data_IF_826683312316
#
_entry.id   IF_826683312316
#
_cell.length_a   1.000
_cell.length_b   1.000
_cell.length_c   1.000
_cell.angle_alpha   90.00
_cell.angle_beta   90.00
_cell.angle_gamma   90.00
#
_symmetry.space_group_name_H-M   'P 1'
#
loop_
_entity.id
_entity.type
_entity.pdbx_description
1 polymer ?
#
# COMPACT_ATOMS: atom_id res chain seq x y z
N UNK A 1 0.66 10.08 22.79
CA UNK A 1 1.85 9.67 22.84
C UNK A 1 1.90 9.40 21.08
N UNK A 2 2.39 9.90 20.11
CA UNK A 2 2.20 9.79 19.02
C UNK A 2 2.31 8.22 18.94
N UNK A 3 1.49 7.74 17.58
CA UNK A 3 1.86 6.56 17.80
C UNK A 3 3.02 5.86 16.91
N UNK A 4 3.60 4.41 17.10
CA UNK A 4 4.89 4.23 16.18
C UNK A 4 3.96 3.52 15.13
N UNK A 5 4.38 3.45 13.83
CA UNK A 5 3.53 2.60 12.80
C UNK A 5 4.09 0.89 13.08
N UNK A 6 2.93 0.17 13.20
CA UNK A 6 3.32 -1.74 13.46
C UNK A 6 3.53 -2.05 12.03
N UNK A 7 4.65 -3.07 12.51
CA UNK A 7 4.56 -3.66 11.12
C UNK A 7 5.23 -5.14 10.88
N UNK A 8 4.38 -5.72 12.11
CA UNK A 8 4.00 -7.02 12.37
C UNK A 8 2.89 -7.73 12.29
N UNK A 9 3.30 -9.27 12.14
CA UNK A 9 1.53 -9.04 11.96
C UNK A 9 0.23 -8.88 12.97
N UNK A 10 -0.48 -8.56 12.58
CA UNK A 10 -1.41 -7.77 13.28
C UNK A 10 -3.11 -7.98 13.07
N UNK A 11 -3.32 -8.95 12.26
CA UNK A 11 -4.88 -9.58 11.72
C UNK A 11 -4.95 -10.71 12.73
N UNK A 12 -5.87 -11.30 13.26
CA UNK A 12 -6.14 -12.29 14.72
C UNK A 12 -6.10 -13.45 12.75
N UNK A 13 -7.08 -13.01 11.93
CA UNK A 13 -7.08 -14.24 10.89
C UNK A 13 -6.85 -13.49 9.53
N UNK A 14 -5.53 -13.29 9.28
CA UNK A 14 -5.14 -12.69 7.89
C UNK A 14 -5.53 -13.51 6.77
N UNK A 15 -5.82 -14.76 6.93
CA UNK A 15 -6.41 -15.78 5.54
C UNK A 15 -7.70 -15.27 4.89
N UNK A 16 -8.30 -14.83 6.21
CA UNK A 16 -10.68 -14.05 5.86
C UNK A 16 -10.25 -13.17 5.57
N UNK A 17 -9.60 -12.05 5.62
CA UNK A 17 -9.11 -10.84 5.53
C UNK A 17 -8.65 -10.64 3.80
N UNK A 18 -7.59 -11.71 4.02
CA UNK A 18 -7.06 -11.36 1.99
C UNK A 18 -8.06 -11.88 1.08
N UNK A 19 -9.14 -12.93 1.85
CA UNK A 19 -9.77 -14.07 0.76
C UNK A 19 -10.97 -13.04 0.66
N UNK A 20 -11.50 -12.23 1.56
CA UNK A 20 -12.24 -10.98 1.47
C UNK A 20 -11.89 -9.78 0.45
N UNK A 21 -10.46 -8.97 0.77
CA UNK A 21 -9.77 -8.66 -0.49
C UNK A 21 -9.69 -9.00 -1.68
N UNK A 22 -9.67 -10.60 -1.72
CA UNK A 22 -9.69 -10.78 -3.36
C UNK A 22 -11.12 -10.71 -3.86
N UNK A 23 -11.91 -10.83 -3.00
CA UNK A 23 -13.41 -11.35 -3.48
C UNK A 23 -13.90 -9.83 -3.97
N UNK A 24 -13.41 -8.61 -3.13
CA UNK A 24 -14.09 -7.38 -3.19
C UNK A 24 -13.53 -6.89 -4.39
N UNK A 25 -12.35 -7.55 -5.21
CA UNK A 25 -11.54 -7.21 -6.52
C UNK A 25 -11.71 -8.40 -7.65
N UNK A 26 -12.89 -9.58 -7.22
CA UNK A 26 -13.43 -10.15 -8.28
C UNK A 26 -13.69 -9.74 -9.92
N UNK A 27 -13.57 -9.69 -10.94
CA UNK A 27 -14.07 -9.05 -12.14
C UNK A 27 -13.92 -8.13 -12.60
N UNK A 28 -13.28 -7.07 -11.38
CA UNK A 28 -12.29 -5.98 -11.93
C UNK A 28 -11.41 -5.68 -12.80
N UNK A 29 -11.21 -4.69 -13.75
CA UNK A 29 -10.32 -4.54 -14.38
C UNK A 29 -9.32 -4.02 -13.34
N UNK A 30 -8.09 -4.11 -14.49
CA UNK A 30 -6.42 -3.67 -13.47
C UNK A 30 -6.69 -2.00 -12.76
N UNK A 31 -7.27 -0.96 -13.67
CA UNK A 31 -7.75 0.54 -13.00
C UNK A 31 -9.10 0.35 -11.95
N UNK A 32 -9.78 -0.83 -12.36
CA UNK A 32 -10.93 -0.69 -11.19
C UNK A 32 -10.44 -1.21 -9.77
N UNK A 33 -9.37 -2.04 -9.74
CA UNK A 33 -8.92 -2.90 -8.88
C UNK A 33 -7.88 -1.73 -8.14
N UNK A 34 -7.05 -0.61 -8.99
CA UNK A 34 -6.47 0.32 -8.38
C UNK A 34 -7.02 1.45 -7.78
N UNK A 35 -8.52 1.85 -7.96
CA UNK A 35 -10.08 2.43 -7.29
C UNK A 35 -9.81 2.20 -6.00
N UNK A 36 -10.20 1.00 -6.17
CA UNK A 36 -10.79 0.25 -4.74
C UNK A 36 -9.60 0.23 -3.91
N UNK A 37 -8.36 -0.52 -4.40
CA UNK A 37 -7.31 0.06 -3.49
C UNK A 37 -6.91 1.00 -3.02
N UNK A 38 -7.09 2.51 -3.48
CA UNK A 38 -7.12 3.54 -3.16
C UNK A 38 -8.15 4.34 -2.12
N UNK A 39 -9.48 3.67 -2.16
CA UNK A 39 -10.26 3.65 -1.67
C UNK A 39 -10.21 3.50 -0.39
N UNK A 40 -10.07 1.68 -0.07
CA UNK A 40 -9.42 1.10 0.99
C UNK A 40 -8.47 1.78 1.76
N UNK A 41 -6.84 2.02 1.08
CA UNK A 41 -6.56 3.16 1.83
C UNK A 41 -6.85 4.40 2.39
N UNK A 42 -7.89 5.21 2.03
CA UNK A 42 -8.34 6.53 2.29
C UNK A 42 -8.96 6.17 3.75
N UNK A 43 -9.77 5.10 3.31
CA UNK A 43 -10.49 4.59 4.79
C UNK A 43 -9.96 4.32 5.32
N UNK A 44 -9.22 3.64 5.48
CA UNK A 44 -7.93 2.70 6.42
C UNK A 44 -7.06 4.21 7.26
N UNK A 45 -6.85 4.96 6.59
CA UNK A 45 -6.17 5.86 7.01
C UNK A 45 -6.94 7.18 7.89
N UNK A 46 -8.20 7.46 7.82
CA UNK A 46 -9.10 8.12 8.51
C UNK A 46 -9.65 7.08 9.49
N UNK A 47 -9.08 5.63 9.87
CA UNK A 47 -9.58 5.00 10.85
C UNK A 47 -8.53 4.85 11.67
N UNK A 48 -7.43 4.96 11.39
CA UNK A 48 -6.02 5.13 12.24
C UNK A 48 -5.79 6.85 12.67
N UNK A 49 -6.31 7.65 11.85
CA UNK A 49 -6.33 9.02 12.30
C UNK A 49 -5.06 9.99 13.18
N UNK A 50 -3.83 9.48 13.26
CA UNK A 50 -2.82 9.34 13.53
C UNK A 50 -1.92 9.84 12.35
N UNK A 51 -1.75 11.11 12.19
CA UNK A 51 -0.78 11.72 10.89
C UNK A 51 0.97 11.24 10.45
N UNK A 52 1.24 10.89 11.82
CA UNK A 52 2.59 10.33 11.99
C UNK A 52 2.87 8.91 11.92
N UNK A 53 1.82 7.80 12.26
CA UNK A 53 1.41 6.53 12.02
C UNK A 53 1.47 6.64 10.16
N UNK A 54 0.92 7.60 9.81
CA UNK A 54 0.35 7.60 7.65
C UNK A 54 1.74 8.17 6.99
N UNK A 55 2.40 9.06 7.98
CA UNK A 55 4.00 9.43 7.15
C UNK A 55 4.64 8.11 7.13
N UNK A 56 5.04 7.49 8.50
CA UNK A 56 5.82 6.63 8.50
C UNK A 56 5.39 5.48 7.61
N UNK A 57 3.96 4.99 7.15
CA UNK A 57 3.35 4.40 6.64
C UNK A 57 4.08 4.65 5.16
N UNK A 58 3.84 5.43 4.87
CA UNK A 58 3.77 6.59 3.31
C UNK A 58 5.38 5.89 2.81
N UNK A 59 6.59 6.50 4.15
CA UNK A 59 7.89 6.55 3.98
C UNK A 59 8.17 5.08 3.61
N UNK A 60 7.62 4.46 4.45
CA UNK A 60 8.11 2.50 3.86
C UNK A 60 7.62 2.18 2.72
N UNK A 61 6.46 2.59 2.09
CA UNK A 61 5.60 1.61 1.08
C UNK A 61 6.75 2.45 -0.18
N UNK A 62 7.02 3.50 -0.07
CA UNK A 62 8.10 3.95 -1.26
C UNK A 62 9.40 3.23 -1.12
N UNK A 63 10.05 2.56 -0.30
CA UNK A 63 11.13 2.35 -0.34
C UNK A 63 11.08 0.83 -1.11
N UNK A 64 11.99 1.22 -2.00
CA UNK A 64 12.72 0.17 -3.29
C UNK A 64 12.21 0.60 -4.41
N UNK A 65 11.04 1.36 -4.33
CA UNK A 65 10.24 1.68 -5.52
C UNK A 65 10.74 3.26 -6.11
N UNK A 66 11.43 2.77 -7.41
CA UNK A 66 11.87 3.40 -8.52
C UNK A 66 10.75 4.13 -8.93
N UNK A 67 10.93 5.72 -9.22
CA UNK A 67 10.12 6.18 -10.38
C UNK A 67 10.48 5.62 -12.04
N UNK A 68 9.14 5.54 -12.45
CA UNK A 68 9.44 4.91 -14.13
C UNK A 68 10.35 6.12 -14.70
N UNK A 69 11.42 5.73 -14.97
CA UNK A 69 12.41 6.90 -15.55
C UNK A 69 13.60 6.71 -14.96
N UNK A 70 14.06 6.38 -13.75
CA UNK A 70 15.11 6.19 -13.30
C UNK A 70 16.07 5.11 -13.36
N UNK A 71 15.60 3.98 -13.94
CA UNK A 71 16.60 2.99 -14.51
C UNK A 71 17.56 3.36 -15.77
N UNK A 72 18.76 3.81 -15.14
CA UNK A 72 19.79 4.88 -16.12
C UNK A 72 20.35 3.02 -17.21
N UNK A 73 19.76 2.12 -17.29
CA UNK A 73 20.28 0.55 -17.77
C UNK A 73 20.59 1.28 -19.57
N UNK A 74 19.83 2.38 -20.29
CA UNK A 74 20.44 2.94 -20.87
C UNK A 74 21.86 3.52 -21.52
N UNK A 75 22.70 3.37 -20.29
CA UNK A 75 24.47 3.83 -20.63
C UNK A 75 25.27 2.60 -20.88
N UNK A 76 24.41 1.68 -21.93
CA UNK A 76 25.28 0.91 -22.68
C UNK A 76 25.39 0.93 -24.24
N UNK A 77 26.17 2.45 -24.05
CA UNK A 77 27.25 2.68 -25.79
C UNK A 77 28.11 3.63 -25.61
N UNK A 78 28.85 3.64 -25.24
CA UNK A 78 30.22 3.93 -25.70
C UNK A 78 31.36 2.84 -25.54
#
# INVERSE_FOLDING_TARGET
MPGTLNTEPNLDAPDDFYAALVDAQRGLTPAQSQQVNARLVLLLANHIGDARVLEQALARARQGILPAGADETLRVTQ
#
